data_IF_928621485660
#
_entry.id   IF_928621485660
#
_cell.length_a   1.000
_cell.length_b   1.000
_cell.length_c   1.000
_cell.angle_alpha   90.00
_cell.angle_beta   90.00
_cell.angle_gamma   90.00
#
_symmetry.space_group_name_H-M   'P 1'
#
loop_
_entity.id
_entity.type
_entity.pdbx_description
1 polymer ?
#
# COMPACT_ATOMS: atom_id res chain seq x y z
N UNK A 1 6.38 2.64 -5.38
CA UNK A 1 5.11 1.75 -5.46
C UNK A 1 3.99 2.94 -4.89
N UNK A 2 2.77 2.64 -5.15
CA UNK A 2 1.61 3.91 -5.36
C UNK A 2 0.77 2.74 -4.69
N UNK A 3 0.29 2.92 -3.05
CA UNK A 3 -0.22 2.52 -2.63
C UNK A 3 -2.20 2.57 -2.86
N UNK A 4 -3.43 2.35 -3.05
CA UNK A 4 -4.65 2.72 -3.16
C UNK A 4 -4.59 2.94 -1.59
N UNK A 5 -5.57 4.31 -1.56
CA UNK A 5 -6.50 4.45 0.04
C UNK A 5 -7.40 5.12 -0.24
N UNK A 6 -8.68 4.79 0.49
CA UNK A 6 -9.50 5.77 0.86
C UNK A 6 -8.63 6.89 2.31
N UNK A 7 -9.59 8.05 1.90
CA UNK A 7 -9.35 9.09 2.88
C UNK A 7 -10.62 9.63 3.73
N UNK A 8 -10.41 10.03 5.06
CA UNK A 8 -11.59 11.38 5.20
C UNK A 8 -10.38 12.23 5.59
N UNK A 9 -11.11 13.68 4.80
CA UNK A 9 -10.35 14.48 4.92
C UNK A 9 -10.61 16.04 5.19
N UNK A 10 -10.81 16.74 6.69
CA UNK A 10 -12.07 17.89 6.67
C UNK A 10 -11.22 18.90 5.93
N UNK A 11 -11.84 20.07 5.43
CA UNK A 11 -11.73 21.40 4.05
C UNK A 11 -10.25 22.47 5.58
N UNK A 12 -9.83 22.35 5.29
CA UNK A 12 -8.83 23.36 6.15
C UNK A 12 -7.08 23.11 5.94
N UNK A 13 -6.52 23.50 6.48
CA UNK A 13 -5.17 23.35 7.02
C UNK A 13 -4.95 22.72 8.29
N UNK A 14 -5.82 23.10 9.35
CA UNK A 14 -6.11 23.01 10.32
C UNK A 14 -6.45 20.96 10.91
N UNK A 15 -5.53 20.60 11.45
CA UNK A 15 -5.71 19.20 12.07
C UNK A 15 -6.78 19.21 12.14
N UNK A 16 -7.60 17.93 12.32
CA UNK A 16 -9.13 17.45 12.97
C UNK A 16 -8.83 15.90 13.09
N UNK A 17 -9.51 15.89 14.28
CA UNK A 17 -9.23 14.23 15.11
C UNK A 17 -9.97 13.19 14.10
N UNK A 18 -10.83 13.23 13.56
CA UNK A 18 -11.81 12.74 12.03
C UNK A 18 -10.63 12.37 10.79
N UNK A 19 -9.39 13.30 10.35
CA UNK A 19 -8.73 12.91 9.53
C UNK A 19 -8.08 11.99 9.50
N UNK A 20 -8.07 11.06 8.32
CA UNK A 20 -7.07 9.90 8.61
C UNK A 20 -7.33 8.93 7.13
N UNK A 21 -6.95 7.74 6.87
CA UNK A 21 -6.93 7.39 5.76
C UNK A 21 -6.24 5.79 6.18
N UNK A 22 -6.99 5.08 5.00
CA UNK A 22 -6.99 3.31 5.47
C UNK A 22 -6.44 3.03 4.27
N UNK A 23 -5.24 1.75 4.16
CA UNK A 23 -4.63 1.55 2.92
C UNK A 23 -5.67 0.18 2.46
N UNK A 24 -6.29 0.17 1.31
CA UNK A 24 -6.74 -0.75 0.54
C UNK A 24 -6.10 -2.40 0.54
N UNK A 25 -6.19 -3.31 0.76
CA UNK A 25 -5.08 -4.77 1.13
C UNK A 25 -6.89 -5.45 -0.05
N UNK A 26 -5.81 -6.46 -0.67
CA UNK A 26 -6.03 -7.95 -1.64
C UNK A 26 -5.45 -9.00 -1.07
N UNK A 27 -6.05 -10.44 -1.11
CA UNK A 27 -5.81 -11.60 -1.01
C UNK A 27 -4.18 -11.16 -1.74
N UNK A 28 -3.39 -11.95 -0.70
CA UNK A 28 -1.71 -12.55 -1.62
C UNK A 28 -2.11 -13.74 -2.14
N UNK A 29 -1.45 -13.83 -3.15
CA UNK A 29 -1.08 -14.68 -4.40
C UNK A 29 -0.04 -15.38 -4.26
N UNK A 30 0.62 -16.60 -5.16
CA UNK A 30 1.87 -17.15 -4.79
C UNK A 30 2.56 -17.20 -3.86
N UNK A 31 3.71 -17.16 -3.75
CA UNK A 31 5.38 -16.90 -2.67
C UNK A 31 4.56 -16.24 -1.78
N UNK A 32 3.91 -14.79 -2.17
CA UNK A 32 3.71 -13.74 -1.02
C UNK A 32 2.89 -14.67 -0.12
N UNK A 33 1.79 -16.01 -0.14
CA UNK A 33 1.13 -16.28 1.09
C UNK A 33 2.02 -17.01 2.01
N UNK A 34 3.13 -17.02 1.78
CA UNK A 34 4.16 -17.93 2.59
C UNK A 34 4.65 -16.49 3.53
N UNK A 35 4.77 -15.73 3.22
CA UNK A 35 5.18 -14.59 4.26
C UNK A 35 3.67 -14.05 5.02
N UNK A 36 2.33 -13.65 3.94
CA UNK A 36 1.18 -13.38 4.71
C UNK A 36 -0.02 -13.40 3.75
N UNK A 37 -1.33 -13.74 4.16
CA UNK A 37 -2.54 -14.07 3.66
C UNK A 37 -2.90 -12.62 2.98
N UNK A 38 -2.60 -11.16 3.08
CA UNK A 38 -2.60 -10.33 2.63
C UNK A 38 -1.77 -9.21 2.43
N UNK A 39 -1.85 -8.45 1.10
CA UNK A 39 -0.74 -7.60 0.37
C UNK A 39 -1.91 -6.08 -0.06
N UNK A 40 -0.99 -5.06 0.21
CA UNK A 40 -1.41 -3.52 -0.30
C UNK A 40 -1.99 -3.90 -1.96
N UNK A 41 -3.25 -2.98 -2.36
CA UNK A 41 -3.56 -2.93 -3.60
C UNK A 41 -2.58 -1.64 -3.79
N UNK A 42 -1.18 -2.12 -4.82
CA UNK A 42 -0.14 -1.49 -5.76
C UNK A 42 -0.87 -1.21 -6.83
N UNK A 43 -0.62 0.52 -7.29
CA UNK A 43 -1.06 0.94 -8.67
C UNK A 43 -0.04 1.28 -9.70
N UNK A 44 0.13 0.93 -10.68
CA UNK A 44 0.86 1.94 -11.46
C UNK A 44 1.20 3.36 -11.34
N UNK A 45 2.20 4.20 -11.96
CA UNK A 45 1.63 5.50 -12.13
C UNK A 45 0.79 6.06 -12.73
N UNK A 46 0.18 5.20 -13.59
CA UNK A 46 -0.75 5.79 -14.40
C UNK A 46 -2.26 5.69 -13.92
N UNK A 47 -2.70 4.50 -13.23
CA UNK A 47 -3.71 4.11 -12.54
C UNK A 47 -3.28 5.01 -10.98
N UNK A 48 -2.44 5.05 -10.91
CA UNK A 48 -2.53 6.16 -9.40
C UNK A 48 -3.17 7.76 -9.71
N UNK A 49 -2.77 8.22 -11.26
CA UNK A 49 -3.15 9.62 -11.31
C UNK A 49 -4.58 9.22 -12.10
N UNK A 50 -5.12 7.95 -12.21
CA UNK A 50 -6.70 8.00 -12.67
C UNK A 50 -7.34 8.12 -10.78
N UNK A 51 -6.61 7.27 -9.56
CA UNK A 51 -7.25 7.01 -8.53
C UNK A 51 -7.55 8.31 -8.02
N UNK A 52 -6.88 9.37 -8.52
CA UNK A 52 -6.75 10.77 -7.69
C UNK A 52 -7.60 11.35 -8.67
N UNK A 53 -8.14 11.18 -9.56
CA UNK A 53 -8.77 11.99 -10.43
C UNK A 53 -10.12 12.39 -9.85
N UNK A 54 -10.63 13.46 -9.28
CA UNK A 54 -11.86 13.62 -8.83
C UNK A 54 -13.24 13.69 -9.99
N UNK A 55 -13.10 13.31 -11.19
CA UNK A 55 -13.96 12.53 -12.21
C UNK A 55 -13.92 11.44 -12.04
N UNK A 56 -13.22 10.63 -11.25
CA UNK A 56 -13.42 9.02 -11.36
C UNK A 56 -14.70 9.02 -11.11
N UNK A 57 -15.53 8.00 -10.72
CA UNK A 57 -16.75 7.29 -10.79
C UNK A 57 -16.22 6.20 -9.70
N UNK A 58 -16.97 6.28 -8.88
CA UNK A 58 -16.72 4.76 -7.90
C UNK A 58 -16.87 3.62 -8.94
N UNK A 59 -17.21 3.49 -9.55
CA UNK A 59 -17.34 1.90 -10.68
C UNK A 59 -15.31 2.05 -11.18
N UNK A 60 -15.26 3.14 -11.48
CA UNK A 60 -13.79 3.42 -12.31
C UNK A 60 -12.71 3.00 -10.96
N UNK A 61 -12.92 3.50 -9.83
CA UNK A 61 -12.36 3.42 -8.86
C UNK A 61 -12.01 1.88 -7.85
N UNK A 62 -13.10 1.26 -8.46
CA UNK A 62 -13.67 0.04 -7.91
C UNK A 62 -12.24 -0.87 -8.40
N UNK A 63 -12.83 -0.98 -10.45
CA UNK A 63 -12.56 -1.71 -11.29
C UNK A 63 -10.45 -1.79 -11.11
N UNK A 64 -10.23 -0.11 -10.79
CA UNK A 64 -8.96 0.06 -10.58
C UNK A 64 -8.11 -0.68 -9.35
N UNK A 65 -8.67 -0.91 -7.96
CA UNK A 65 -8.57 -1.40 -7.02
C UNK A 65 -8.36 -3.00 -7.41
N UNK A 66 -9.51 -3.11 -7.96
CA UNK A 66 -9.66 -5.33 -8.25
C UNK A 66 -8.76 -5.90 -9.24
N UNK A 67 -8.74 -5.01 -10.55
CA UNK A 67 -8.61 -5.52 -11.82
C UNK A 67 -7.41 -5.16 -12.37
N UNK A 68 -6.67 -3.78 -11.55
CA UNK A 68 -5.19 -3.20 -12.03
C UNK A 68 -4.39 -3.38 -10.85
N UNK A 69 -4.94 -4.26 -9.56
CA UNK A 69 -3.57 -4.20 -8.89
C UNK A 69 -2.13 -4.56 -9.59
N UNK A 70 -0.84 -4.67 -9.41
CA UNK A 70 0.44 -4.85 -9.56
C UNK A 70 0.39 -6.44 -9.22
N UNK A 71 0.88 -7.74 -10.07
CA UNK A 71 0.71 -8.92 -9.91
C UNK A 71 2.12 -9.19 -8.84
N UNK A 72 2.07 -10.14 -7.81
CA UNK A 72 3.03 -10.58 -7.32
C UNK A 72 4.27 -10.80 -7.84
N UNK A 73 4.84 -11.28 -8.69
CA UNK A 73 6.02 -11.27 -9.84
C UNK A 73 6.23 -10.21 -9.92
N UNK A 74 5.83 -8.81 -10.00
CA UNK A 74 6.34 -7.85 -10.06
C UNK A 74 7.53 -7.40 -8.61
N UNK A 75 7.25 -8.38 -7.44
CA UNK A 75 8.20 -7.72 -6.48
C UNK A 75 8.53 -8.96 -5.95
N UNK A 76 9.50 -8.31 -5.30
CA UNK A 76 10.63 -9.04 -4.55
C UNK A 76 10.77 -9.06 -3.00
N UNK A 77 11.56 -10.22 -1.89
CA UNK A 77 11.29 -9.96 -0.66
C UNK A 77 12.25 -10.93 -0.15
N UNK A 78 12.48 -9.70 0.73
CA UNK A 78 13.78 -10.89 1.51
C UNK A 78 13.86 -10.31 3.10
N UNK A 79 14.50 -11.80 4.05
CA UNK A 79 14.43 -11.35 5.62
C UNK A 79 15.26 -9.91 5.78
N UNK A 80 14.54 -9.46 6.88
CA UNK A 80 15.32 -8.44 7.36
C UNK A 80 15.32 -8.72 9.30
N UNK A 81 16.37 -7.52 9.57
CA UNK A 81 16.25 -7.36 11.22
C UNK A 81 14.86 -7.43 11.64
N UNK A 82 15.03 -7.92 12.72
CA UNK A 82 13.60 -7.65 13.64
C UNK A 82 13.48 -6.18 14.11
N UNK A 83 14.66 -6.23 14.26
CA UNK A 83 14.88 -4.32 14.84
C UNK A 83 13.71 -3.51 14.16
N UNK A 84 12.96 -4.04 13.19
CA UNK A 84 11.95 -3.38 12.13
C UNK A 84 10.74 -3.34 13.06
N UNK A 85 10.86 -3.96 13.99
CA UNK A 85 9.37 -4.24 14.80
C UNK A 85 9.07 -3.00 15.94
N UNK A 86 10.30 -2.14 15.94
CA UNK A 86 10.23 -1.34 16.99
C UNK A 86 9.92 -0.02 16.31
N UNK A 87 9.30 0.99 16.31
CA UNK A 87 9.18 1.80 15.93
C UNK A 87 9.66 3.41 16.41
N UNK A 88 10.22 3.21 17.25
CA UNK A 88 11.52 4.09 17.49
C UNK A 88 12.78 4.06 16.31
N UNK A 89 13.22 2.33 15.98
CA UNK A 89 14.12 2.80 15.17
C UNK A 89 13.37 3.37 13.32
N UNK A 90 14.37 3.78 13.02
CA UNK A 90 13.73 4.60 11.98
C UNK A 90 15.47 4.96 10.83
N UNK A 91 16.51 4.09 10.95
CA UNK A 91 17.76 3.81 10.08
C UNK A 91 17.44 2.94 9.32
N UNK A 92 18.18 3.41 7.95
CA UNK A 92 18.64 2.40 6.60
C UNK A 92 18.71 0.99 6.73
N UNK A 93 19.30 0.37 7.71
CA UNK A 93 19.82 -0.76 8.08
C UNK A 93 18.20 -1.78 8.09
N UNK A 94 17.16 -1.26 8.56
CA UNK A 94 15.64 -1.73 8.53
C UNK A 94 15.19 -2.20 7.71
N UNK A 95 15.95 -1.70 6.39
CA UNK A 95 15.50 -2.69 5.42
C UNK A 95 16.75 -3.43 4.19
N UNK A 96 17.76 -3.19 5.15
CA UNK A 96 18.50 -4.40 4.66
C UNK A 96 18.36 -5.97 4.74
N UNK A 97 18.34 -6.68 3.33
CA UNK A 97 18.62 -7.95 3.75
C UNK A 97 19.25 -8.89 4.61
N UNK A 98 19.13 -9.50 5.66
CA UNK A 98 19.73 -10.37 6.51
C UNK A 98 20.02 -11.89 6.00
N UNK A 99 20.92 -12.39 6.71
CA UNK A 99 21.15 -14.19 6.38
C UNK A 99 20.37 -14.75 7.13
N UNK A 100 19.25 -15.73 6.88
CA UNK A 100 18.84 -16.65 7.74
C UNK A 100 19.65 -17.67 8.35
#
# INVERSE_FOLDING_TARGET
MFFAALAQVHRGLEPHDGDGFVIITSASDSGMVDIHDRRPVVLTAEDARAWLDSETTPQKAEALAKEHCRIVDDFEWFPVDRAVGNVRNQGPELIQPVEL
#
